data_IF_155866073056
#
_entry.id   IF_155866073056
#
_cell.length_a   1.000
_cell.length_b   1.000
_cell.length_c   1.000
_cell.angle_alpha   90.00
_cell.angle_beta   90.00
_cell.angle_gamma   90.00
#
_symmetry.space_group_name_H-M   'P 1'
#
loop_
_entity.id
_entity.type
_entity.pdbx_description
1 polymer ?
#
# COMPACT_ATOMS: atom_id res chain seq x y z
N UNK A 1 25.95 -74.48 -17.15
CA UNK A 1 25.82 -73.45 -18.29
C UNK A 1 24.96 -72.50 -17.21
N UNK A 2 25.92 -71.26 -17.06
CA UNK A 2 25.94 -70.51 -16.00
C UNK A 2 25.07 -69.47 -15.83
N UNK A 3 24.78 -69.01 -14.68
CA UNK A 3 24.09 -68.00 -14.10
C UNK A 3 24.23 -66.29 -14.28
N UNK A 4 25.39 -66.31 -15.33
CA UNK A 4 26.00 -64.81 -15.44
C UNK A 4 25.53 -63.72 -15.74
N UNK A 5 24.28 -63.91 -16.51
CA UNK A 5 23.33 -62.71 -17.18
C UNK A 5 22.42 -62.29 -16.39
N UNK A 6 21.83 -63.05 -14.45
CA UNK A 6 20.72 -62.96 -14.47
C UNK A 6 21.53 -61.95 -12.89
N UNK A 7 22.49 -61.22 -12.44
CA UNK A 7 23.13 -60.83 -11.41
C UNK A 7 23.58 -59.09 -12.14
N UNK A 8 23.89 -59.17 -13.36
CA UNK A 8 23.81 -57.97 -13.60
C UNK A 8 23.06 -57.17 -14.05
N UNK A 9 21.50 -57.77 -14.32
CA UNK A 9 20.42 -57.26 -14.54
C UNK A 9 19.48 -56.19 -13.20
N UNK A 10 20.33 -57.74 -12.13
CA UNK A 10 19.66 -57.05 -10.59
C UNK A 10 20.25 -55.75 -10.24
N UNK A 11 21.73 -55.69 -10.59
CA UNK A 11 22.35 -54.54 -10.55
C UNK A 11 22.14 -53.64 -10.99
N UNK A 12 21.83 -53.63 -12.17
CA UNK A 12 21.69 -51.78 -13.14
C UNK A 12 20.01 -52.14 -12.80
N UNK A 13 19.30 -52.44 -12.27
CA UNK A 13 18.05 -52.07 -12.06
C UNK A 13 18.22 -51.05 -10.63
N UNK A 14 18.75 -51.84 -9.47
CA UNK A 14 18.91 -51.38 -8.08
C UNK A 14 19.41 -50.23 -8.55
N UNK A 15 20.73 -50.15 -8.89
CA UNK A 15 21.67 -48.86 -9.00
C UNK A 15 20.72 -48.00 -9.83
N UNK A 16 20.01 -47.45 -10.70
CA UNK A 16 18.95 -46.78 -11.75
C UNK A 16 17.67 -46.39 -10.53
N UNK A 17 16.92 -47.29 -9.92
CA UNK A 17 16.09 -47.08 -8.64
C UNK A 17 16.84 -46.57 -7.29
N UNK A 18 17.88 -46.69 -7.21
CA UNK A 18 18.33 -45.69 -6.23
C UNK A 18 18.98 -44.20 -6.35
N UNK A 19 19.47 -44.05 -7.88
CA UNK A 19 19.68 -42.74 -8.78
C UNK A 19 18.47 -41.95 -8.59
N UNK A 20 17.02 -42.42 -9.11
CA UNK A 20 15.79 -41.74 -9.43
C UNK A 20 15.25 -41.27 -8.03
N UNK A 21 15.34 -42.01 -7.14
CA UNK A 21 15.48 -42.02 -5.73
C UNK A 21 15.98 -40.75 -5.26
N UNK A 22 17.30 -40.88 -5.20
CA UNK A 22 17.97 -39.87 -5.05
C UNK A 22 17.92 -38.25 -5.77
N UNK A 23 17.43 -38.44 -7.17
CA UNK A 23 16.92 -37.08 -7.67
C UNK A 23 15.07 -36.43 -7.09
N UNK A 24 14.35 -37.64 -7.06
CA UNK A 24 13.36 -37.07 -6.15
C UNK A 24 13.79 -36.76 -5.35
N UNK A 25 14.68 -37.40 -4.19
CA UNK A 25 15.16 -36.32 -2.95
C UNK A 25 15.83 -35.15 -3.22
N UNK A 26 16.94 -35.08 -4.15
CA UNK A 26 17.30 -33.77 -4.61
C UNK A 26 16.21 -33.24 -4.58
N UNK A 27 15.41 -32.71 -5.75
CA UNK A 27 14.82 -31.97 -6.58
C UNK A 27 13.71 -31.72 -5.15
N UNK A 28 13.32 -32.32 -4.72
CA UNK A 28 11.89 -32.30 -3.36
C UNK A 28 12.64 -31.33 -2.02
N UNK A 29 13.97 -31.01 -2.04
CA UNK A 29 15.16 -30.36 -1.02
C UNK A 29 15.42 -29.12 -1.60
N UNK A 30 15.88 -29.19 -2.84
CA UNK A 30 15.62 -27.85 -3.76
C UNK A 30 14.50 -27.32 -4.04
N UNK A 31 13.38 -27.67 -4.15
CA UNK A 31 12.17 -26.97 -4.02
C UNK A 31 11.66 -26.36 -2.44
N UNK A 32 12.31 -27.38 -1.78
CA UNK A 32 11.31 -27.41 -0.11
C UNK A 32 12.61 -25.94 -0.06
N UNK A 33 13.43 -25.87 -0.20
CA UNK A 33 15.15 -24.61 -0.10
C UNK A 33 14.28 -23.29 -1.10
N UNK A 34 14.22 -23.62 -2.03
CA UNK A 34 13.24 -22.21 -2.77
C UNK A 34 11.55 -21.97 -2.24
N UNK A 35 11.06 -22.48 -1.77
CA UNK A 35 10.20 -21.90 -0.97
C UNK A 35 10.44 -20.96 0.48
N UNK A 36 11.41 -21.86 0.90
CA UNK A 36 11.71 -21.53 2.43
C UNK A 36 12.25 -20.20 2.00
N UNK A 37 12.79 -19.71 0.94
CA UNK A 37 14.09 -18.68 0.52
C UNK A 37 12.86 -17.21 0.02
N UNK A 38 11.89 -17.90 -0.58
CA UNK A 38 10.86 -16.91 -0.85
C UNK A 38 9.73 -16.72 0.09
N UNK A 39 9.83 -17.34 1.30
CA UNK A 39 9.28 -17.14 2.22
C UNK A 39 9.65 -16.07 3.32
N UNK A 40 11.20 -16.00 3.46
CA UNK A 40 12.06 -15.31 4.15
C UNK A 40 11.98 -13.76 4.05
N UNK A 41 11.99 -13.25 2.35
CA UNK A 41 12.08 -11.58 2.25
C UNK A 41 10.76 -10.75 2.73
N UNK A 42 11.21 -9.92 3.26
CA UNK A 42 10.45 -9.28 4.22
C UNK A 42 10.35 -7.98 3.09
N UNK A 43 10.54 -8.04 2.07
CA UNK A 43 10.01 -6.95 1.14
C UNK A 43 9.64 -7.56 0.33
N UNK A 44 8.37 -6.96 -0.94
CA UNK A 44 8.38 -7.24 -2.28
C UNK A 44 8.48 -6.17 -3.03
N UNK A 45 8.98 -6.94 -4.12
CA UNK A 45 9.00 -5.85 -5.45
C UNK A 45 7.93 -5.59 -5.84
N UNK A 46 7.15 -4.18 -6.05
CA UNK A 46 5.72 -3.76 -6.97
C UNK A 46 6.10 -3.16 -7.78
N UNK A 47 5.89 -3.48 -9.04
CA UNK A 47 6.02 -3.09 -10.74
C UNK A 47 4.55 -2.59 -10.58
N UNK A 48 4.85 -0.97 -11.16
CA UNK A 48 3.36 -0.15 -11.69
C UNK A 48 3.84 0.80 -12.68
N UNK A 49 3.50 0.94 -13.60
CA UNK A 49 3.09 2.36 -14.46
C UNK A 49 4.97 2.47 -15.02
N UNK A 50 5.29 1.05 -15.27
CA UNK A 50 7.12 1.03 -15.55
C UNK A 50 8.05 1.91 -14.28
N UNK A 51 7.51 2.03 -13.35
CA UNK A 51 8.07 1.81 -11.91
C UNK A 51 8.86 0.91 -11.49
N UNK A 52 9.51 0.99 -10.98
CA UNK A 52 9.79 -0.56 -9.37
C UNK A 52 9.80 0.30 -7.87
N UNK A 53 9.47 -0.47 -7.21
CA UNK A 53 9.04 -0.69 -5.60
C UNK A 53 9.55 -1.78 -5.03
N UNK A 54 10.60 -1.36 -4.09
CA UNK A 54 10.29 -2.09 -2.68
C UNK A 54 10.31 -1.86 -1.84
N UNK A 55 8.81 -2.55 -1.50
CA UNK A 55 8.00 -2.46 -0.50
C UNK A 55 8.42 -3.68 0.79
N UNK A 56 8.47 -3.25 1.73
CA UNK A 56 8.28 -4.23 3.26
C UNK A 56 7.08 -4.76 2.90
N UNK A 57 6.50 -5.72 3.18
CA UNK A 57 5.50 -6.66 3.14
C UNK A 57 4.79 -6.84 4.28
N UNK A 58 5.36 -5.60 5.45
CA UNK A 58 4.58 -5.27 6.61
C UNK A 58 3.66 -3.62 6.43
N UNK A 59 3.78 -3.00 4.99
CA UNK A 59 2.98 -2.14 5.03
C UNK A 59 1.96 -2.52 3.74
N UNK A 60 1.66 -3.73 3.17
CA UNK A 60 0.53 -3.84 2.43
C UNK A 60 -0.23 -4.87 2.89
N UNK A 61 -1.13 -4.83 1.97
CA UNK A 61 -2.67 -6.03 2.73
C UNK A 61 -2.76 -6.57 1.93
N UNK A 62 -3.06 -8.15 1.87
CA UNK A 62 -2.56 -8.44 3.17
C UNK A 62 -1.49 -8.69 2.99
N UNK A 63 -0.52 -8.58 4.65
CA UNK A 63 0.73 -8.68 4.69
C UNK A 63 1.27 -10.26 4.83
N UNK A 64 0.97 -11.48 4.81
CA UNK A 64 1.45 -13.00 4.51
C UNK A 64 0.96 -13.26 3.48
N UNK A 65 1.71 -14.16 2.90
CA UNK A 65 1.61 -14.86 1.72
C UNK A 65 1.93 -14.29 0.29
N UNK A 66 2.42 -12.77 0.51
CA UNK A 66 2.56 -11.96 -0.55
C UNK A 66 3.88 -12.51 -1.42
N UNK A 67 3.50 -12.19 -2.65
CA UNK A 67 4.82 -13.02 -4.00
C UNK A 67 5.76 -11.73 -3.53
N UNK A 68 7.35 -12.62 -3.60
CA UNK A 68 8.29 -11.53 -3.83
C UNK A 68 8.22 -9.92 -4.93
N UNK A 69 6.98 -10.15 -5.82
CA UNK A 69 7.08 -9.61 -7.08
C UNK A 69 5.56 -9.43 -7.25
N UNK A 70 5.20 -8.23 -7.10
CA UNK A 70 3.46 -7.65 -7.55
C UNK A 70 3.29 -7.14 -8.69
N UNK A 71 2.51 -7.22 -9.11
CA UNK A 71 2.43 -6.22 -10.59
C UNK A 71 0.72 -5.30 -10.14
N UNK A 72 0.93 -4.15 -10.29
CA UNK A 72 -0.24 -3.32 -9.99
C UNK A 72 0.00 -2.54 -11.20
N UNK A 73 -1.46 -2.31 -11.47
CA UNK A 73 -2.17 -1.71 -12.70
C UNK A 73 -1.61 0.07 -12.72
N UNK A 74 -2.13 0.72 -11.99
CA UNK A 74 -3.04 1.94 -11.62
C UNK A 74 -2.34 2.39 -10.66
N UNK A 75 -2.36 1.58 -9.46
CA UNK A 75 -2.46 2.58 -7.64
C UNK A 75 -1.37 1.29 -6.78
N UNK A 76 -0.54 1.80 -5.97
CA UNK A 76 -0.30 1.55 -5.00
C UNK A 76 -0.51 1.80 -3.61
N UNK A 77 -1.16 0.80 -2.54
CA UNK A 77 -1.59 1.07 -1.56
C UNK A 77 -0.90 0.33 -0.72
N UNK A 78 -0.78 0.91 0.77
CA UNK A 78 -0.45 0.79 1.63
C UNK A 78 -0.98 1.23 3.13
N UNK A 79 -0.50 0.66 3.98
CA UNK A 79 -1.40 1.05 5.32
C UNK A 79 0.08 1.19 6.83
N UNK A 80 -0.38 2.05 7.65
CA UNK A 80 0.94 2.32 8.67
C UNK A 80 0.34 2.63 9.97
N UNK A 81 0.66 2.87 10.86
CA UNK A 81 -0.03 3.20 11.95
C UNK A 81 0.80 4.22 12.58
N UNK A 82 0.04 5.40 13.09
CA UNK A 82 0.50 6.68 13.26
C UNK A 82 1.09 6.56 15.35
N UNK A 83 1.38 7.32 16.10
CA UNK A 83 2.67 8.25 15.80
C UNK A 83 4.30 7.98 15.04
N UNK A 84 5.04 6.80 14.92
CA UNK A 84 5.70 6.17 14.15
C UNK A 84 5.83 5.68 13.12
N UNK A 85 4.55 5.65 12.21
CA UNK A 85 4.67 5.46 10.73
C UNK A 85 5.08 4.03 10.35
N UNK A 86 4.89 2.70 11.50
CA UNK A 86 5.06 1.38 11.61
C UNK A 86 4.07 0.49 10.07
N UNK A 87 4.19 -0.14 9.91
CA UNK A 87 3.80 -1.26 8.98
C UNK A 87 2.98 -2.26 10.21
N UNK A 88 2.60 -3.47 10.07
CA UNK A 88 1.29 -4.55 10.35
C UNK A 88 2.52 -5.09 11.02
N UNK A 89 2.57 -5.12 12.22
CA UNK A 89 3.13 -6.26 13.43
C UNK A 89 2.26 -7.60 13.59
N UNK A 90 2.69 -8.33 14.05
CA UNK A 90 2.18 -9.56 14.22
C UNK A 90 0.69 -9.71 15.01
N UNK A 91 0.40 -8.59 15.83
CA UNK A 91 -1.27 -8.60 16.34
C UNK A 91 -2.03 -7.57 15.70
N UNK A 92 -1.37 -7.11 14.31
CA UNK A 92 -2.28 -5.72 14.24
C UNK A 92 -3.15 -6.62 13.19
N UNK A 93 -4.28 -5.41 13.13
CA UNK A 93 -5.49 -6.47 11.76
C UNK A 93 -5.42 -5.79 10.42
N UNK A 94 -5.06 -6.36 9.48
CA UNK A 94 -5.48 -5.80 7.90
C UNK A 94 -6.45 -5.46 7.93
N UNK A 95 -6.36 -4.00 7.32
CA UNK A 95 -7.49 -3.12 7.18
C UNK A 95 -8.98 -3.74 6.59
N UNK A 96 -8.80 -4.45 6.22
CA UNK A 96 -10.12 -5.27 5.88
C UNK A 96 -10.59 -6.45 6.78
N UNK A 97 -10.09 -6.55 7.98
CA UNK A 97 -10.57 -7.40 8.95
C UNK A 97 -10.54 -7.08 10.57
N UNK A 98 -11.29 -6.95 11.22
CA UNK A 98 -10.73 -6.62 12.51
C UNK A 98 -11.59 -5.36 13.04
N UNK A 99 -11.66 -4.82 14.57
CA UNK A 99 -12.23 -3.55 14.49
C UNK A 99 -11.10 -2.65 14.26
N UNK A 100 -12.09 -1.12 13.71
CA UNK A 100 -11.28 0.03 13.58
C UNK A 100 -10.15 0.13 14.80
N UNK A 101 -9.17 0.84 13.86
CA UNK A 101 -7.91 1.89 15.12
C UNK A 101 -7.85 2.66 13.99
N UNK A 102 -8.03 3.56 15.61
CA UNK A 102 -7.99 5.06 14.88
C UNK A 102 -6.25 5.60 14.65
N UNK A 103 -6.12 4.32 15.37
CA UNK A 103 -4.23 5.25 14.46
C UNK A 103 -3.63 4.38 13.66
N UNK A 104 -4.15 4.00 12.77
CA UNK A 104 -4.11 2.98 11.29
C UNK A 104 -4.53 4.16 10.31
N UNK A 105 -3.04 4.48 9.39
CA UNK A 105 -3.62 5.34 7.86
C UNK A 105 -3.52 4.42 7.19
N UNK A 106 -4.57 4.33 6.22
CA UNK A 106 -4.28 3.65 4.57
C UNK A 106 -4.24 4.89 3.77
N UNK A 107 -2.84 4.24 2.50
CA UNK A 107 -2.74 5.92 2.06
C UNK A 107 -2.02 4.65 0.75
N UNK A 108 -2.51 5.72 -0.38
CA UNK A 108 -2.36 5.02 -1.71
C UNK A 108 -1.53 6.14 -2.81
N UNK A 109 -0.74 5.78 -3.70
CA UNK A 109 -0.36 6.53 -4.68
C UNK A 109 -0.65 5.63 -6.45
N UNK A 110 -0.82 6.60 -7.29
CA UNK A 110 -1.07 6.47 -8.75
C UNK A 110 0.70 5.90 -9.52
N UNK A 111 0.38 5.78 -10.63
CA UNK A 111 1.47 5.70 -11.36
C UNK A 111 1.38 7.24 -11.27
N UNK A 112 2.84 7.53 -12.51
CA UNK A 112 2.89 8.83 -13.08
C UNK A 112 2.10 9.27 -14.22
N UNK A 113 1.74 10.25 -14.42
CA UNK A 113 0.29 10.38 -15.12
C UNK A 113 -0.66 10.21 -15.15
N UNK A 114 -1.32 9.17 -14.31
CA UNK A 114 -2.64 8.66 -13.55
C UNK A 114 -3.42 9.23 -12.31
N UNK A 115 -2.42 10.30 -11.82
CA UNK A 115 -3.22 10.82 -10.92
C UNK A 115 -4.51 12.64 -11.57
N UNK A 116 -4.56 12.50 -12.69
CA UNK A 116 -5.53 13.79 -12.91
C UNK A 116 -6.86 13.97 -12.55
N UNK A 117 -7.42 12.94 -11.87
CA UNK A 117 -9.03 12.83 -11.04
C UNK A 117 -8.67 13.34 -9.36
N UNK A 118 -7.31 12.96 -9.17
CA UNK A 118 -7.10 13.85 -7.75
C UNK A 118 -6.71 15.16 -7.72
N UNK A 119 -6.74 16.19 -8.34
CA UNK A 119 -6.78 17.59 -9.00
C UNK A 119 -7.40 18.30 -7.79
N UNK A 120 -6.90 18.67 -6.79
CA UNK A 120 -7.46 19.34 -5.41
C UNK A 120 -8.22 20.53 -6.11
N UNK A 121 -7.15 21.42 -6.82
CA UNK A 121 -7.82 22.53 -6.85
C UNK A 121 -9.05 22.62 -8.09
N UNK A 122 -9.10 21.54 -9.10
CA UNK A 122 -10.18 21.58 -10.05
C UNK A 122 -11.22 20.92 -9.18
N UNK A 123 -11.06 19.99 -8.26
CA UNK A 123 -12.19 19.29 -7.75
C UNK A 123 -12.48 20.39 -6.45
N UNK A 124 -11.96 21.24 -5.96
CA UNK A 124 -12.51 22.39 -4.98
C UNK A 124 -13.27 23.43 -6.00
N UNK A 125 -12.68 24.10 -7.42
CA UNK A 125 -13.23 24.63 -8.18
C UNK A 125 -14.87 24.40 -8.89
N UNK A 126 -14.94 22.96 -8.51
CA UNK A 126 -16.17 22.46 -9.10
C UNK A 126 -17.03 22.27 -8.27
N UNK A 127 -16.84 21.86 -6.72
CA UNK A 127 -17.56 21.88 -5.83
C UNK A 127 -18.02 23.07 -5.36
N UNK A 128 -17.71 24.40 -5.53
CA UNK A 128 -18.12 25.68 -5.37
C UNK A 128 -19.08 26.04 -6.53
N UNK A 129 -18.55 25.43 -8.01
CA UNK A 129 -19.59 25.68 -8.75
C UNK A 129 -20.91 25.86 -8.70
N UNK A 130 -20.40 24.30 -8.33
CA UNK A 130 -21.89 23.14 -8.54
C UNK A 130 -22.84 22.95 -7.03
N UNK A 131 -22.31 24.57 -5.88
CA UNK A 131 -22.78 24.52 -4.66
C UNK A 131 -22.74 23.23 -3.89
N UNK A 132 -21.48 22.38 -4.20
CA UNK A 132 -21.78 21.58 -3.26
C UNK A 132 -20.76 21.47 -1.70
N UNK A 133 -20.49 22.88 -1.88
CA UNK A 133 -19.35 22.89 -0.66
C UNK A 133 -19.81 24.76 -1.00
N UNK A 134 -19.51 24.98 0.29
CA UNK A 134 -19.66 26.64 0.84
C UNK A 134 -18.61 27.18 1.98
N UNK A 135 -17.75 28.13 1.35
CA UNK A 135 -16.51 28.82 2.53
C UNK A 135 -17.54 28.84 3.89
N UNK A 136 -16.93 28.22 4.92
CA UNK A 136 -16.92 28.90 6.16
C UNK A 136 -15.95 28.89 6.74
N UNK A 137 -15.51 30.40 7.05
CA UNK A 137 -13.88 30.55 8.24
C UNK A 137 -14.62 30.80 9.28
N UNK A 138 -15.87 30.13 10.21
CA UNK A 138 -15.75 29.64 11.78
C UNK A 138 -15.35 28.28 11.86
N UNK A 139 -15.02 27.62 11.00
CA UNK A 139 -14.17 25.89 10.78
C UNK A 139 -13.07 25.90 10.47
N UNK A 140 -12.37 27.47 10.49
CA UNK A 140 -10.48 26.94 9.72
C UNK A 140 -10.02 26.77 11.31
N UNK A 141 -9.04 26.09 10.73
CA UNK A 141 -8.65 25.38 11.93
C UNK A 141 -7.21 25.37 11.07
N UNK A 142 -5.58 25.34 12.20
CA UNK A 142 -4.13 25.58 11.82
C UNK A 142 -3.77 25.28 10.78
N UNK A 143 -4.25 26.69 9.92
CA UNK A 143 -4.50 27.24 8.56
C UNK A 143 -4.55 26.51 7.55
N UNK A 144 -5.92 25.96 7.57
CA UNK A 144 -6.75 24.94 6.94
C UNK A 144 -7.68 25.67 6.92
N UNK A 145 -8.27 26.12 5.16
CA UNK A 145 -9.46 26.86 4.59
C UNK A 145 -10.51 25.71 4.55
N UNK A 146 -11.62 25.95 5.70
CA UNK A 146 -12.60 25.21 6.06
C UNK A 146 -13.60 25.73 4.49
N UNK A 147 -14.44 24.48 4.52
CA UNK A 147 -15.49 24.75 3.26
C UNK A 147 -16.79 23.28 3.71
N UNK A 148 -17.81 24.00 4.23
CA UNK A 148 -18.88 22.93 4.42
C UNK A 148 -19.57 22.43 3.76
N UNK A 149 -19.61 21.37 3.68
CA UNK A 149 -20.11 20.50 2.69
C UNK A 149 -21.74 20.65 2.65
N UNK A 150 -22.58 19.89 1.23
CA UNK A 150 -24.02 20.14 1.43
C UNK A 150 -24.03 18.69 1.79
N UNK A 151 -25.68 18.89 2.61
CA UNK A 151 -26.23 17.36 2.60
C UNK A 151 -25.67 16.72 4.20
N UNK A 152 -24.81 17.63 4.84
CA UNK A 152 -24.54 17.62 6.25
C UNK A 152 -23.04 16.16 5.95
N UNK A 153 -22.74 16.47 5.14
CA UNK A 153 -21.54 15.80 4.53
C UNK A 153 -19.88 15.93 5.10
N UNK A 154 -19.97 16.44 5.88
CA UNK A 154 -18.55 17.00 6.68
C UNK A 154 -18.30 18.15 6.10
N UNK A 155 -16.78 18.37 6.28
CA UNK A 155 -15.66 19.61 5.86
C UNK A 155 -15.25 19.38 5.52
N UNK A 156 -14.89 19.74 4.18
CA UNK A 156 -13.50 19.77 3.50
C UNK A 156 -12.36 20.66 3.68
N UNK A 157 -11.45 21.12 4.07
CA UNK A 157 -10.03 21.77 4.23
C UNK A 157 -9.41 22.02 3.24
N UNK A 158 -9.04 22.94 2.61
CA UNK A 158 -8.16 23.35 1.92
C UNK A 158 -6.47 23.82 1.99
N UNK A 159 -5.35 23.50 1.73
CA UNK A 159 -4.59 23.79 1.88
C UNK A 159 -3.09 23.64 1.08
N UNK A 160 -1.94 24.03 1.00
CA UNK A 160 -0.96 23.95 0.17
C UNK A 160 0.22 22.62 1.12
N UNK A 161 0.87 22.07 0.76
CA UNK A 161 1.34 21.29 1.12
C UNK A 161 3.09 21.81 0.94
N UNK A 162 4.42 21.19 1.57
CA UNK A 162 5.54 21.89 1.33
C UNK A 162 6.13 21.86 0.01
N UNK A 163 5.01 21.27 -0.56
CA UNK A 163 5.59 21.52 -2.58
C UNK A 163 5.31 22.64 -3.18
N UNK A 164 4.35 22.94 -2.54
CA UNK A 164 3.06 24.26 -2.80
C UNK A 164 1.67 23.25 -3.70
N UNK A 165 1.60 22.03 -3.52
CA UNK A 165 0.94 21.59 -4.00
C UNK A 165 -0.66 21.73 -3.36
N UNK A 166 -1.35 22.24 -4.31
CA UNK A 166 -3.09 21.99 -3.31
C UNK A 166 -3.38 21.12 -3.23
N UNK A 167 -3.94 20.98 -1.65
CA UNK A 167 -4.74 19.62 -1.17
C UNK A 167 -5.64 19.45 -0.77
N UNK A 168 -6.62 19.05 -0.90
CA UNK A 168 -8.32 18.93 0.06
C UNK A 168 -8.27 17.90 0.76
N UNK A 169 -8.59 17.81 2.07
CA UNK A 169 -8.65 17.16 3.21
C UNK A 169 -10.36 16.86 3.27
N UNK A 170 -11.16 15.97 3.05
CA UNK A 170 -12.73 15.68 3.59
C UNK A 170 -12.50 14.91 4.39
N UNK A 171 -13.52 15.72 5.58
CA UNK A 171 -13.56 15.15 6.99
C UNK A 171 -14.94 14.89 7.45
N UNK A 172 -15.42 13.67 7.28
CA UNK A 172 -16.79 12.97 7.78
C UNK A 172 -16.49 12.80 8.96
N UNK A 173 -17.85 13.02 9.63
CA UNK A 173 -18.16 12.32 10.75
C UNK A 173 -19.20 11.40 11.15
N UNK A 174 -19.04 10.18 11.56
CA UNK A 174 -19.72 8.86 11.47
C UNK A 174 -19.99 8.77 12.75
N UNK A 175 -20.86 7.91 13.36
CA UNK A 175 -22.03 7.28 14.22
C UNK A 175 -20.14 6.57 15.37
N UNK A 176 -19.60 6.12 14.53
CA UNK A 176 -18.86 5.07 15.05
C UNK A 176 -17.28 5.68 15.10
N UNK A 177 -16.75 6.16 13.57
CA UNK A 177 -15.34 7.39 13.45
C UNK A 177 -15.52 8.44 12.88
N UNK A 178 -15.09 9.03 13.01
CA UNK A 178 -14.51 10.49 12.10
C UNK A 178 -13.35 10.39 11.24
N UNK A 179 -13.08 10.12 10.20
CA UNK A 179 -12.14 10.04 8.72
C UNK A 179 -12.08 11.21 8.56
N UNK A 180 -10.63 11.63 7.74
CA UNK A 180 -10.02 12.39 6.98
C UNK A 180 -9.65 11.93 5.72
N UNK A 181 -10.05 12.49 4.48
CA UNK A 181 -9.34 11.55 3.31
C UNK A 181 -8.55 12.51 2.90
N UNK A 182 -7.20 13.36 3.39
CA UNK A 182 -6.31 13.44 2.33
C UNK A 182 -6.58 12.92 0.47
N UNK A 183 -6.47 14.33 -0.24
CA UNK A 183 -5.93 13.87 -2.14
C UNK A 183 -5.96 14.85 -2.74
N UNK A 184 -5.14 14.86 -3.54
CA UNK A 184 -4.19 16.12 -4.04
C UNK A 184 -3.19 15.13 -5.11
N UNK A 185 -3.17 16.23 -6.48
CA UNK A 185 -1.87 15.94 -7.81
C UNK A 185 -1.00 16.18 -7.19
N UNK A 186 0.03 15.49 -7.15
CA UNK A 186 1.76 15.78 -7.12
C UNK A 186 2.46 16.19 -8.38
N UNK A 187 2.76 17.73 -8.48
CA UNK A 187 2.77 18.60 -9.95
C UNK A 187 4.28 17.47 -10.36
N UNK A 188 4.96 17.75 -9.73
CA UNK A 188 5.97 17.17 -10.30
C UNK A 188 6.12 15.77 -10.99
N UNK A 189 5.24 15.02 -10.65
CA UNK A 189 5.19 13.36 -10.97
C UNK A 189 4.11 13.10 -11.78
N UNK A 190 2.72 14.56 -11.47
CA UNK A 190 1.45 13.57 -12.27
C UNK A 190 0.62 12.70 -11.09
N UNK A 191 1.49 12.00 -10.00
CA UNK A 191 0.43 11.21 -9.83
C UNK A 191 -0.85 11.84 -8.51
N UNK A 192 -1.45 11.08 -8.14
CA UNK A 192 -2.83 11.47 -7.50
C UNK A 192 -2.02 10.48 -6.14
N UNK A 193 -1.99 11.34 -5.03
CA UNK A 193 -1.60 11.25 -4.15
C UNK A 193 -3.08 10.95 -2.67
N UNK A 194 -2.97 10.15 -2.11
CA UNK A 194 -4.22 9.64 -1.23
C UNK A 194 -4.06 9.33 0.59
N UNK A 195 -3.97 10.33 1.19
CA UNK A 195 -4.61 9.49 2.72
C UNK A 195 -5.56 9.07 3.43
N UNK A 196 -6.21 8.38 4.46
CA UNK A 196 -7.37 8.16 5.14
C UNK A 196 -6.83 8.18 6.67
N UNK A 197 -6.72 8.79 7.22
CA UNK A 197 -6.84 8.71 8.49
C UNK A 197 -8.11 9.02 9.79
N UNK A 198 -7.76 8.63 10.94
CA UNK A 198 -8.15 9.52 12.11
C UNK A 198 -8.45 10.54 12.00
N UNK A 199 -9.70 11.65 12.12
CA UNK A 199 -9.72 13.19 12.66
C UNK A 199 -8.92 13.61 13.42
N UNK A 200 -9.00 13.32 14.45
CA UNK A 200 -8.00 13.53 15.64
C UNK A 200 -6.73 13.82 14.82
N UNK A 201 -5.93 13.57 13.69
CA UNK A 201 -4.64 14.16 13.43
C UNK A 201 -4.98 14.83 12.35
N UNK A 202 -5.97 15.31 12.10
CA UNK A 202 -6.26 16.34 11.23
C UNK A 202 -5.21 17.73 11.58
N UNK A 203 -4.72 18.02 12.67
CA UNK A 203 -3.59 19.13 12.81
C UNK A 203 -2.75 18.58 12.31
N UNK A 204 -1.92 17.39 12.36
CA UNK A 204 -0.78 16.67 12.15
C UNK A 204 -1.06 16.47 10.67
N UNK A 205 -2.15 16.22 9.47
CA UNK A 205 -1.66 16.10 8.42
C UNK A 205 -0.27 16.38 7.28
N UNK A 206 0.33 17.36 7.58
CA UNK A 206 1.31 17.71 6.74
C UNK A 206 2.14 16.38 7.41
N UNK A 207 2.26 15.53 8.33
CA UNK A 207 3.05 14.74 8.79
C UNK A 207 3.23 13.55 8.47
N UNK A 208 1.69 13.11 7.91
CA UNK A 208 1.26 11.75 7.42
C UNK A 208 1.76 12.48 5.88
N UNK A 209 1.27 13.38 5.23
CA UNK A 209 1.74 13.83 3.80
C UNK A 209 3.24 13.62 3.56
N UNK A 210 4.08 14.30 4.24
CA UNK A 210 5.54 14.19 4.03
C UNK A 210 6.34 12.65 4.31
N UNK A 211 5.29 11.67 5.17
CA UNK A 211 5.69 10.95 5.43
C UNK A 211 5.65 9.64 4.29
N UNK A 212 4.45 9.84 3.56
CA UNK A 212 4.10 9.34 2.54
C UNK A 212 5.10 9.77 1.35
N UNK A 213 4.91 11.24 0.54
CA UNK A 213 6.02 11.50 -0.22
C UNK A 213 7.41 10.39 0.46
N UNK A 214 7.92 10.83 1.03
CA UNK A 214 9.22 10.04 1.41
C UNK A 214 9.41 8.48 1.69
N UNK A 215 8.20 7.93 1.92
CA UNK A 215 8.14 6.64 1.54
C UNK A 215 8.39 5.86 -0.08
N UNK A 216 7.43 6.91 -0.98
CA UNK A 216 7.41 6.33 -1.86
C UNK A 216 8.89 6.65 -2.65
N UNK A 217 9.35 7.92 -2.34
CA UNK A 217 10.66 7.98 -2.57
C UNK A 217 11.71 6.93 -2.34
N UNK A 218 11.83 6.71 -1.25
CA UNK A 218 12.58 5.95 -0.36
C UNK A 218 12.38 4.37 -0.98
N UNK A 219 11.85 4.23 -1.34
CA UNK A 219 11.45 2.33 -1.37
C UNK A 219 11.42 2.47 -3.13
N UNK A 220 11.77 3.63 -4.10
CA UNK A 220 11.59 3.64 -5.47
C UNK A 220 13.10 3.00 -6.10
N UNK A 221 12.96 1.88 -6.96
CA UNK A 221 14.28 1.26 -7.16
C UNK A 221 15.08 1.81 -8.43
#
# INVERSE_FOLDING_TARGET
MNNFAFTDYFSKFRLALILSLLTIIIFSYSYAGEEIRMSERKSAMVLMGGEAFEIPKSYLSPNDGLPDKIKKENMIEISLFFPDFSGFGDKDNIATVGPYNPNQITAFWTMVNGGSRLNANNSLKNALKYGLSDRDDSLDIDGLTAYKNANKSGVTYHAQNNQGDDVLIHCTEGPVNSICKLEYLDSKSNRGIFASFDKKYLPRWLEVNNKLLSLIEKWKV
#
